data_IF_159153646673
#
_entry.id   IF_159153646673
#
_cell.length_a   1.000
_cell.length_b   1.000
_cell.length_c   1.000
_cell.angle_alpha   90.00
_cell.angle_beta   90.00
_cell.angle_gamma   90.00
#
_symmetry.space_group_name_H-M   'P 1'
#
loop_
_entity.id
_entity.type
_entity.pdbx_description
1 polymer ?
#
# COMPACT_ATOMS: atom_id res chain seq x y z
N UNK A 1 8.69 -19.70 -2.72
CA UNK A 1 8.55 -19.03 -4.35
C UNK A 1 7.11 -18.21 -3.85
N UNK A 2 7.72 -16.84 -4.38
CA UNK A 2 6.41 -16.17 -3.46
C UNK A 2 5.38 -15.96 -4.76
N UNK A 3 4.11 -16.66 -4.43
CA UNK A 3 3.17 -16.34 -5.24
C UNK A 3 2.44 -14.73 -5.29
N UNK A 4 3.47 -14.13 -6.33
CA UNK A 4 2.84 -12.16 -6.54
C UNK A 4 1.59 -12.24 -7.26
N UNK A 5 0.35 -11.52 -7.27
CA UNK A 5 -0.22 -11.75 -7.99
C UNK A 5 -0.63 -10.02 -8.38
N UNK A 6 -0.03 -9.63 -9.56
CA UNK A 6 -0.70 -8.38 -9.70
C UNK A 6 -2.58 -8.08 -9.96
N UNK A 7 -2.88 -6.64 -9.44
CA UNK A 7 -4.02 -6.44 -9.59
C UNK A 7 -4.08 -5.05 -9.79
N UNK A 8 -4.89 -4.37 -10.98
CA UNK A 8 -4.65 -3.19 -11.00
C UNK A 8 -6.19 -2.19 -11.22
N UNK A 9 -6.19 -1.23 -10.85
CA UNK A 9 -7.28 -0.56 -10.92
C UNK A 9 -7.63 0.61 -12.27
N UNK A 10 -8.52 0.23 -13.08
CA UNK A 10 -9.11 0.73 -14.04
C UNK A 10 -9.15 2.35 -14.63
N UNK A 11 -8.66 3.03 -13.45
CA UNK A 11 -8.78 4.53 -13.81
C UNK A 11 -7.29 5.34 -13.35
N UNK A 12 -6.05 4.29 -12.75
CA UNK A 12 -5.12 4.84 -12.15
C UNK A 12 -4.16 3.58 -11.55
N UNK A 13 -2.90 3.40 -11.12
CA UNK A 13 -2.16 2.87 -11.07
C UNK A 13 -2.32 2.92 -9.87
N UNK A 14 -3.08 2.48 -8.84
CA UNK A 14 -3.60 1.56 -8.13
C UNK A 14 -2.74 0.33 -8.35
N UNK A 15 -2.05 -0.10 -7.82
CA UNK A 15 -1.33 -1.56 -7.88
C UNK A 15 -1.38 -2.23 -6.42
N UNK A 16 -2.36 -3.66 -6.78
CA UNK A 16 -2.41 -4.21 -5.29
C UNK A 16 -1.57 -5.70 -5.86
N UNK A 17 -0.87 -6.09 -4.38
CA UNK A 17 -0.08 -7.62 -4.79
C UNK A 17 0.22 -8.34 -3.76
N UNK A 18 -0.42 -9.66 -3.08
CA UNK A 18 -0.08 -10.25 -2.42
C UNK A 18 1.47 -11.09 -2.25
N UNK A 19 1.86 -11.32 -1.64
CA UNK A 19 3.50 -11.40 -1.72
C UNK A 19 3.44 -12.53 -0.03
N UNK A 20 4.12 -13.72 -0.21
CA UNK A 20 4.58 -14.26 1.51
C UNK A 20 5.41 -13.32 2.40
N UNK A 21 5.41 -12.66 3.47
CA UNK A 21 6.16 -11.94 3.94
C UNK A 21 6.47 -12.62 5.79
N UNK A 22 7.60 -13.49 6.09
CA UNK A 22 7.59 -13.75 7.66
C UNK A 22 6.56 -15.25 7.98
N UNK A 23 5.90 -16.18 6.54
CA UNK A 23 5.43 -16.80 7.25
C UNK A 23 3.94 -16.35 6.78
N UNK A 24 3.44 -14.74 7.10
CA UNK A 24 2.27 -14.31 6.18
C UNK A 24 2.01 -13.59 5.02
N UNK A 25 0.60 -13.70 4.61
CA UNK A 25 0.54 -13.22 3.79
C UNK A 25 -0.10 -11.76 3.56
N UNK A 26 0.84 -11.02 3.29
CA UNK A 26 0.78 -9.61 2.94
C UNK A 26 -0.02 -9.27 1.54
N UNK A 27 -0.79 -8.33 2.07
CA UNK A 27 -1.21 -7.63 0.51
C UNK A 27 -0.45 -5.98 0.81
N UNK A 28 -0.13 -6.00 -0.65
CA UNK A 28 0.66 -4.50 -0.74
C UNK A 28 -0.31 -3.55 -1.50
N UNK A 29 -0.48 -2.41 -1.08
CA UNK A 29 -1.25 -1.66 -1.83
C UNK A 29 -0.32 -0.54 -2.63
N UNK A 30 0.47 0.17 -3.38
CA UNK A 30 1.08 0.85 -3.90
C UNK A 30 -0.04 1.82 -5.13
N UNK A 31 -0.17 2.99 -4.35
CA UNK A 31 -0.69 4.03 -4.62
C UNK A 31 -0.62 5.71 -4.20
N UNK A 32 -0.98 6.43 -5.12
CA UNK A 32 -0.52 8.12 -4.45
C UNK A 32 -1.49 8.09 -3.44
N UNK A 33 -0.86 9.07 -2.07
CA UNK A 33 -1.26 9.72 -1.18
C UNK A 33 -1.46 11.08 -1.73
N UNK A 34 -2.71 11.90 -1.41
CA UNK A 34 -2.92 13.37 -1.24
C UNK A 34 -2.75 13.84 0.25
N UNK A 35 -2.26 14.83 0.78
CA UNK A 35 -1.79 15.24 1.66
C UNK A 35 -3.05 16.59 2.37
N UNK A 36 -4.11 16.06 2.95
CA UNK A 36 -5.14 16.81 2.86
C UNK A 36 -4.79 18.14 4.19
N UNK A 37 -5.60 19.20 3.59
CA UNK A 37 -5.56 20.01 4.38
C UNK A 37 -5.63 19.93 6.24
N UNK A 38 -6.89 18.68 6.47
CA UNK A 38 -7.44 18.76 7.49
C UNK A 38 -6.81 17.40 8.02
N UNK A 39 -5.72 17.37 7.60
CA UNK A 39 -4.48 16.04 8.51
C UNK A 39 -5.14 14.49 8.45
N UNK A 40 -5.93 14.11 7.72
CA UNK A 40 -6.93 13.12 7.47
C UNK A 40 -5.90 11.71 6.64
N UNK A 41 -5.43 12.46 5.35
CA UNK A 41 -4.60 11.87 4.37
C UNK A 41 -5.95 11.13 3.80
N UNK A 42 -5.74 11.11 2.10
CA UNK A 42 -6.78 10.37 1.30
C UNK A 42 -5.78 9.51 0.14
N UNK A 43 -6.70 8.41 -0.76
CA UNK A 43 -5.59 7.66 -1.75
C UNK A 43 -6.24 8.09 -3.06
N UNK A 44 -5.36 9.14 -3.73
CA UNK A 44 -5.74 9.51 -5.30
C UNK A 44 -5.75 7.67 -6.24
N UNK A 45 -6.90 7.67 -6.42
CA UNK A 45 -7.36 6.59 -7.22
C UNK A 45 -8.31 7.16 -8.43
N UNK A 46 -8.13 7.44 -9.36
CA UNK A 46 -8.17 7.87 -10.96
C UNK A 46 -8.22 9.44 -10.70
N UNK A 47 -9.61 9.90 -10.69
CA UNK A 47 -10.12 11.27 -10.46
C UNK A 47 -10.37 11.26 -9.14
N UNK A 48 -10.71 10.21 -8.50
CA UNK A 48 -11.38 10.24 -6.85
C UNK A 48 -10.30 10.14 -6.28
N UNK A 49 -11.11 10.84 -4.89
CA UNK A 49 -10.66 10.57 -3.65
C UNK A 49 -10.71 9.33 -2.68
N UNK A 50 -10.05 8.33 -2.57
CA UNK A 50 -10.76 7.06 -1.94
C UNK A 50 -10.84 7.46 -0.26
N UNK A 51 -11.89 6.94 0.64
CA UNK A 51 -11.68 6.95 1.59
C UNK A 51 -10.98 5.30 2.47
N UNK A 52 -10.87 5.16 3.70
CA UNK A 52 -10.53 4.16 4.34
C UNK A 52 -11.89 3.04 4.04
N UNK A 53 -13.16 3.61 4.04
CA UNK A 53 -14.31 2.76 3.38
C UNK A 53 -13.95 2.74 2.46
N UNK A 54 -14.15 3.52 1.11
CA UNK A 54 -13.88 3.04 0.26
C UNK A 54 -13.02 1.73 -0.76
N UNK A 55 -11.87 2.31 -0.32
CA UNK A 55 -10.71 1.10 -0.58
C UNK A 55 -10.52 -0.05 0.18
N UNK A 56 -11.87 -0.23 1.19
CA UNK A 56 -12.28 -1.42 2.11
C UNK A 56 -12.68 -2.01 1.71
N UNK A 57 -14.03 -1.27 0.47
CA UNK A 57 -15.13 -2.01 -0.19
C UNK A 57 -14.83 -2.31 -1.48
N UNK A 58 -13.83 -1.46 -2.16
CA UNK A 58 -13.17 -2.03 -2.72
C UNK A 58 -12.46 -2.95 -2.96
N UNK A 59 -11.40 -3.81 -2.04
CA UNK A 59 -10.63 -4.68 -2.14
C UNK A 59 -11.33 -6.03 -1.80
N UNK A 60 -12.39 -6.06 -0.89
CA UNK A 60 -13.39 -7.00 -0.90
C UNK A 60 -14.27 -7.41 -2.29
N UNK A 61 -13.57 -6.70 -3.38
CA UNK A 61 -14.70 -6.74 -4.99
C UNK A 61 -13.55 -7.61 -5.46
N UNK A 62 -11.59 -8.06 -5.01
CA UNK A 62 -10.65 -8.25 -5.53
C UNK A 62 -9.81 -8.76 -5.18
N UNK A 63 -10.23 -9.43 -3.79
CA UNK A 63 -9.02 -9.71 -2.86
C UNK A 63 -10.00 -10.48 -1.67
N UNK A 64 -9.95 -11.68 -1.64
CA UNK A 64 -10.62 -12.36 -0.47
C UNK A 64 -9.64 -11.89 0.96
N UNK A 65 -10.09 -10.79 1.52
CA UNK A 65 -9.49 -10.66 2.59
C UNK A 65 -9.39 -11.33 3.63
N UNK A 66 -10.07 -12.21 4.19
CA UNK A 66 -10.10 -13.38 5.25
C UNK A 66 -8.42 -14.40 5.47
N UNK A 67 -7.90 -14.31 4.33
CA UNK A 67 -6.62 -14.46 4.14
C UNK A 67 -5.56 -13.65 4.27
N UNK A 68 -5.72 -12.77 4.36
CA UNK A 68 -4.86 -11.46 4.69
C UNK A 68 -4.61 -11.16 6.02
N UNK A 69 -3.39 -11.07 6.40
CA UNK A 69 -2.78 -11.06 7.66
C UNK A 69 -2.76 -9.90 7.77
N UNK A 70 -1.62 -9.12 7.11
CA UNK A 70 -1.14 -7.68 6.91
C UNK A 70 -1.55 -7.19 5.69
N UNK A 71 -1.92 -5.64 6.06
CA UNK A 71 -2.11 -4.86 4.40
C UNK A 71 -0.42 -3.85 4.78
N UNK A 72 0.73 -3.48 3.68
CA UNK A 72 1.38 -2.43 3.58
C UNK A 72 0.82 -1.37 2.41
N UNK A 73 -0.08 -0.69 2.71
CA UNK A 73 -0.17 0.63 2.43
C UNK A 73 0.91 1.41 1.74
N UNK A 74 1.49 1.93 0.87
CA UNK A 74 2.40 2.44 0.03
C UNK A 74 1.94 3.51 -0.70
N UNK A 75 1.88 4.27 0.21
CA UNK A 75 1.63 5.72 0.00
C UNK A 75 1.91 6.85 0.79
N UNK A 76 2.59 8.02 0.17
CA UNK A 76 2.58 9.05 1.35
C UNK A 76 1.65 9.85 2.03
N UNK A 77 1.82 9.95 3.36
CA UNK A 77 1.39 10.33 4.09
C UNK A 77 0.11 9.69 4.53
N UNK A 78 -0.08 8.12 4.67
CA UNK A 78 -0.91 7.42 4.71
C UNK A 78 -1.33 7.38 6.32
N UNK A 79 0.04 7.62 6.78
CA UNK A 79 0.41 7.43 8.44
C UNK A 79 -0.46 8.89 9.05
N UNK A 80 0.07 9.95 8.20
CA UNK A 80 -0.12 11.71 9.26
C UNK A 80 -1.29 11.35 9.55
N UNK A 81 -1.46 12.28 11.22
CA UNK A 81 -2.60 12.67 11.65
C UNK A 81 -3.04 11.41 12.81
N UNK A 82 -1.80 10.65 13.21
CA UNK A 82 -1.65 9.25 14.62
C UNK A 82 -3.37 8.63 14.45
N UNK A 83 -4.19 8.97 15.15
CA UNK A 83 -5.46 8.28 15.06
C UNK A 83 -6.28 8.11 14.53
N UNK A 84 -6.47 9.47 13.88
CA UNK A 84 -7.36 9.82 12.38
C UNK A 84 -6.23 9.34 11.42
N UNK A 85 -5.48 9.12 11.20
CA UNK A 85 -4.79 8.82 10.20
C UNK A 85 -5.27 7.63 8.69
N UNK A 86 -5.29 7.37 7.68
CA UNK A 86 -5.61 6.64 6.90
C UNK A 86 -5.74 5.25 7.28
N UNK A 87 -4.48 4.99 7.56
CA UNK A 87 -3.93 3.64 8.20
C UNK A 87 -4.96 3.58 9.16
N UNK A 88 -4.77 3.72 9.95
CA UNK A 88 -5.42 3.92 11.63
C UNK A 88 -7.04 3.59 11.28
N UNK A 89 -7.43 4.63 10.64
CA UNK A 89 -9.14 4.12 10.22
C UNK A 89 -9.44 2.80 9.40
N UNK A 90 -8.67 2.35 8.33
CA UNK A 90 -8.62 1.26 7.48
C UNK A 90 -8.23 0.00 8.53
N UNK A 91 -7.89 0.35 9.57
CA UNK A 91 -7.30 -0.82 10.20
C UNK A 91 -8.41 -1.57 11.24
N UNK A 92 -9.41 -0.35 11.44
CA UNK A 92 -10.82 -0.38 12.67
C UNK A 92 -11.72 -0.92 11.56
N UNK A 93 -11.94 -0.85 10.03
CA UNK A 93 -12.62 -1.75 9.44
C UNK A 93 -12.03 -3.25 9.34
N UNK A 94 -11.07 -3.23 9.48
CA UNK A 94 -10.04 -4.66 9.25
C UNK A 94 -9.48 -5.15 10.32
N UNK A 95 -10.25 -5.51 11.50
CA UNK A 95 -10.24 -5.36 13.21
C UNK A 95 -8.65 -6.85 13.26
N UNK A 96 -8.87 -7.77 12.39
CA UNK A 96 -8.04 -8.84 12.48
C UNK A 96 -6.37 -8.92 11.69
N UNK A 97 -6.03 -7.56 10.62
CA UNK A 97 -5.60 -7.19 9.76
C UNK A 97 -4.70 -6.53 10.21
N UNK A 98 -2.77 -6.37 10.43
CA UNK A 98 -2.03 -5.19 10.41
C UNK A 98 -2.03 -4.74 9.25
N UNK A 99 -2.48 -3.32 9.75
CA UNK A 99 -2.17 -2.29 8.84
C UNK A 99 -1.07 -1.17 8.42
N UNK A 100 0.37 -1.36 7.57
CA UNK A 100 1.31 -0.37 7.71
C UNK A 100 0.86 0.84 6.92
N UNK A 101 1.63 1.57 7.30
CA UNK A 101 1.33 3.11 6.25
C UNK A 101 2.52 3.54 6.74
N UNK A 102 2.84 4.75 6.24
CA UNK A 102 4.20 6.14 6.28
C UNK A 102 3.47 7.20 6.74
N UNK A 103 4.44 8.16 7.45
CA UNK A 103 4.05 8.90 7.68
C UNK A 103 4.49 10.59 6.76
N UNK A 104 5.53 10.05 6.08
CA UNK A 104 6.30 11.00 5.74
C UNK A 104 5.57 10.72 3.49
N UNK A 105 6.49 11.06 2.72
CA UNK A 105 6.48 10.67 0.99
C UNK A 105 7.36 9.06 1.73
N UNK A 106 6.52 8.24 0.45
CA UNK A 106 7.54 7.16 0.19
C UNK A 106 7.86 7.15 -1.41
N UNK A 107 8.97 6.21 -1.56
CA UNK A 107 9.62 5.94 -2.75
C UNK A 107 9.65 4.49 -2.71
N UNK A 108 9.30 3.83 -3.63
CA UNK A 108 8.65 2.30 -4.21
C UNK A 108 9.11 2.52 -6.00
N UNK A 109 9.94 0.79 -5.89
CA UNK A 109 10.26 0.79 -7.31
C UNK A 109 8.91 0.23 -7.83
N UNK A 110 7.77 0.49 -7.53
CA UNK A 110 6.36 -0.05 -7.53
C UNK A 110 5.67 1.03 -7.59
N UNK A 111 6.31 2.41 -7.36
CA UNK A 111 5.10 3.67 -7.82
C UNK A 111 4.19 3.57 -8.87
N UNK A 112 3.17 4.47 -8.42
CA UNK A 112 2.31 4.75 -9.33
C UNK A 112 2.42 5.48 -10.72
N UNK A 113 3.91 6.23 -10.79
CA UNK A 113 3.72 6.66 -12.14
C UNK A 113 4.92 5.56 -12.96
N UNK A 114 5.88 5.09 -12.08
CA UNK A 114 6.36 3.68 -12.94
C UNK A 114 5.36 2.17 -13.42
N UNK A 115 4.56 2.02 -12.43
CA UNK A 115 3.39 0.90 -12.91
C UNK A 115 2.34 1.75 -14.49
N UNK A 116 2.37 2.60 -14.04
CA UNK A 116 1.21 3.42 -14.75
C UNK A 116 2.07 3.33 -16.43
N UNK A 117 2.99 3.99 -16.69
CA UNK A 117 4.24 4.17 -18.01
C UNK A 117 4.00 2.59 -18.15
N UNK A 118 4.25 1.38 -17.87
CA UNK A 118 4.17 -0.11 -17.83
C UNK A 118 2.44 -0.66 -18.66
N UNK A 119 1.58 -0.14 -17.68
CA UNK A 119 0.09 -0.48 -18.41
C UNK A 119 0.37 0.25 -19.29
N UNK A 120 0.18 1.61 -19.15
CA UNK A 120 0.20 2.38 -21.03
C UNK A 120 0.30 1.85 -21.92
N UNK A 121 1.57 1.06 -21.97
CA UNK A 121 2.57 0.69 -22.81
C UNK A 121 2.32 -0.87 -23.36
N UNK A 122 2.15 -1.60 -22.49
CA UNK A 122 2.21 -3.47 -22.43
C UNK A 122 0.85 -3.86 -22.50
N UNK A 123 -0.15 -3.06 -21.79
CA UNK A 123 -1.52 -3.41 -20.57
C UNK A 123 -1.16 -4.22 -19.76
N UNK A 124 -2.46 -4.84 -18.67
CA UNK A 124 -2.37 -5.21 -17.53
C UNK A 124 -1.97 -6.72 -17.29
N UNK A 125 -1.94 -7.41 -18.54
CA UNK A 125 -1.24 -8.86 -18.13
C UNK A 125 0.23 -8.75 -19.01
N UNK A 126 0.47 -8.26 -19.63
CA UNK A 126 2.03 -8.05 -20.04
C UNK A 126 2.94 -7.43 -19.11
N UNK A 127 2.16 -6.48 -18.22
CA UNK A 127 2.69 -5.72 -17.18
C UNK A 127 2.55 -6.48 -15.47
N UNK A 128 1.79 -7.24 -15.71
CA UNK A 128 2.09 -7.93 -14.60
C UNK A 128 2.82 -9.37 -14.63
N UNK A 129 3.04 -9.92 -15.96
CA UNK A 129 4.08 -11.01 -16.27
C UNK A 129 5.71 -10.22 -16.04
N UNK A 130 5.75 -8.96 -16.79
CA UNK A 130 7.03 -7.94 -15.90
C UNK A 130 7.64 -7.68 -14.58
N UNK A 131 6.27 -7.36 -14.28
CA UNK A 131 7.03 -7.04 -12.74
C UNK A 131 6.63 -8.38 -12.31
N UNK A 132 6.19 -9.69 -12.33
CA UNK A 132 6.91 -10.70 -11.60
C UNK A 132 8.24 -10.97 -11.87
N UNK A 133 8.77 -10.94 -12.96
CA UNK A 133 10.05 -11.20 -13.65
C UNK A 133 11.08 -10.58 -12.73
N UNK A 134 10.82 -9.15 -12.59
CA UNK A 134 11.30 -8.23 -12.19
C UNK A 134 11.75 -8.55 -10.49
N UNK A 135 10.72 -8.80 -10.29
CA UNK A 135 10.54 -8.89 -8.67
C UNK A 135 9.83 -10.33 -8.08
N UNK A 136 10.67 -11.25 -8.34
CA UNK A 136 9.92 -12.52 -8.20
C UNK A 136 9.80 -13.01 -6.75
N UNK A 137 10.66 -12.28 -5.74
CA UNK A 137 10.55 -12.42 -4.23
C UNK A 137 9.88 -10.45 -3.28
N UNK A 138 9.24 -10.24 -4.43
CA UNK A 138 8.67 -8.38 -4.22
C UNK A 138 9.80 -7.23 -4.32
N UNK A 139 9.21 -6.25 -4.59
CA UNK A 139 9.76 -5.10 -4.53
C UNK A 139 10.47 -5.06 -3.45
N UNK A 140 12.47 -3.81 -3.88
CA UNK A 140 13.12 -3.83 -2.57
C UNK A 140 12.19 -3.31 -1.03
N UNK A 141 13.15 -3.27 -0.19
CA UNK A 141 12.23 -2.45 1.15
C UNK A 141 12.58 -0.87 0.80
N UNK A 142 11.52 -0.29 1.45
CA UNK A 142 11.28 1.34 1.07
C UNK A 142 12.24 1.73 1.71
N UNK A 143 12.45 1.67 2.99
CA UNK A 143 13.70 2.73 3.86
C UNK A 143 15.20 2.70 3.08
N UNK A 144 15.32 2.27 2.29
CA UNK A 144 16.33 2.32 1.20
C UNK A 144 16.24 3.94 0.05
N UNK A 145 15.09 4.10 0.59
CA UNK A 145 14.88 5.27 -0.83
C UNK A 145 14.62 6.62 -0.15
N UNK A 146 14.57 6.35 1.14
CA UNK A 146 13.91 7.59 2.18
C UNK A 146 14.42 7.77 3.16
N UNK A 147 15.30 8.44 3.57
CA UNK A 147 16.28 9.65 4.67
C UNK A 147 15.53 9.81 6.15
N UNK A 148 14.07 9.74 5.35
CA UNK A 148 12.92 9.94 6.67
C UNK A 148 12.04 9.36 6.69
N UNK A 149 12.66 8.28 6.67
CA UNK A 149 11.43 7.11 6.37
C UNK A 149 11.08 6.66 8.36
N UNK A 150 9.82 6.93 7.94
CA UNK A 150 8.93 6.70 9.13
C UNK A 150 7.39 6.12 9.04
N UNK A 151 7.04 4.45 9.48
CA UNK A 151 6.96 4.17 8.79
C UNK A 151 5.74 3.31 10.38
N UNK A 152 4.59 3.59 10.59
CA UNK A 152 3.95 2.76 11.78
C UNK A 152 2.76 1.36 11.08
N UNK A 153 2.42 0.75 11.84
CA UNK A 153 1.37 -0.29 11.97
C UNK A 153 0.34 -0.36 12.90
N UNK A 154 -0.81 -0.30 12.57
CA UNK A 154 -2.15 -0.41 13.31
C UNK A 154 -2.73 -2.07 13.07
N UNK A 155 -3.13 -2.48 14.16
CA UNK A 155 -4.63 -3.29 14.27
C UNK A 155 -5.48 -2.85 15.23
N UNK A 156 -6.86 -2.81 14.57
CA UNK A 156 -7.90 -2.18 15.15
C UNK A 156 -7.96 -0.83 15.77
N UNK A 157 -7.05 -0.18 15.25
CA UNK A 157 -7.45 1.69 15.51
C UNK A 157 -5.98 1.30 16.57
N UNK A 158 -5.59 0.33 17.01
CA UNK A 158 -4.73 0.88 18.40
C UNK A 158 -3.05 0.71 17.05
N UNK A 159 -2.11 1.73 17.45
CA UNK A 159 -1.02 1.78 17.06
C UNK A 159 0.40 0.43 18.11
N UNK A 160 0.45 -0.46 17.11
CA UNK A 160 1.33 -1.87 17.55
C UNK A 160 2.81 -1.28 17.58
N UNK A 161 3.29 -0.86 16.61
CA UNK A 161 4.90 -0.54 16.17
C UNK A 161 4.70 0.84 15.39
N UNK A 162 5.99 1.33 15.96
CA UNK A 162 6.61 2.77 15.04
C UNK A 162 8.08 2.53 14.49
N UNK A 163 8.18 2.94 13.23
CA UNK A 163 9.42 2.47 12.51
C UNK A 163 10.07 3.75 11.75
N UNK A 164 11.18 4.52 12.53
CA UNK A 164 11.55 5.27 12.36
C UNK A 164 13.21 4.80 11.31
N UNK A 165 13.85 6.04 10.26
CA UNK A 165 14.77 5.33 9.73
C UNK A 165 16.10 5.42 10.83
N UNK A 166 16.97 4.38 10.62
CA UNK A 166 17.82 4.11 11.42
C UNK A 166 18.41 5.52 11.43
N UNK A 167 18.56 6.61 12.46
CA UNK A 167 20.11 7.52 12.94
C UNK A 167 20.98 7.05 12.42
N UNK A 168 22.13 7.22 11.84
CA UNK A 168 23.56 6.62 11.27
C UNK A 168 24.23 6.73 12.31
#
# INVERSE_FOLDING_TARGET
MTDIKFIYHTKSPLTIYKQMHKGNVRLNIDVHGSPYKSGQGGLCVGDALYSPGMLHDWLKTVVDLQTIHCIRLVSCFSAYGGGSSFVCRLSRLLPEVYVKGYINEVFSKMSPQATGYALDKFGPVQTAVLLQRLFPDGPPPLDKFDKDFCSVTYKNGILIKRTDSKSK
#
